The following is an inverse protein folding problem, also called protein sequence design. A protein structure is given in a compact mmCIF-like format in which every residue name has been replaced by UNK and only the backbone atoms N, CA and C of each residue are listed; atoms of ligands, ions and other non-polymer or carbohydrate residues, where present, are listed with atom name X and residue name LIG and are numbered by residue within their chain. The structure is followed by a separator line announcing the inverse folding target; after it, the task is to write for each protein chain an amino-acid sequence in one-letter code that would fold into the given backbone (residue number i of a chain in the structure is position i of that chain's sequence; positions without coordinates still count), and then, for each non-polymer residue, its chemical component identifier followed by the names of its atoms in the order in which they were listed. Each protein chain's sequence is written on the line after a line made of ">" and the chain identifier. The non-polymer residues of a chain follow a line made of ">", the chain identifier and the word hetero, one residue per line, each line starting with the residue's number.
data_IF_173842204522
#
_entry.id   IF_173842204522
#
_cell.length_a   1.000
_cell.length_b   1.000
_cell.length_c   1.000
_cell.angle_alpha   90.00
_cell.angle_beta   90.00
_cell.angle_gamma   90.00
#
_symmetry.space_group_name_H-M   'P 1'
#
loop_
_entity.id
_entity.type
_entity.pdbx_description
1 polymer ?
#
# COMPACT_ATOMS: atom_id res chain seq x y z
N UNK A 1 -13.90 -10.35 11.98
CA UNK A 1 -12.96 -9.47 10.70
C UNK A 1 -12.74 -10.38 9.68
N UNK A 2 -12.43 -10.17 8.34
CA UNK A 2 -12.12 -10.82 7.60
C UNK A 2 -10.66 -10.31 7.65
N UNK A 3 -9.68 -11.80 7.46
CA UNK A 3 -8.07 -11.76 7.84
C UNK A 3 -7.97 -10.37 6.31
N UNK A 4 -8.01 -10.36 5.71
CA UNK A 4 -7.79 -9.62 4.67
C UNK A 4 -7.87 -7.71 5.08
N UNK A 5 -8.78 -7.64 5.94
CA UNK A 5 -9.01 -6.11 6.86
C UNK A 5 -7.68 -6.39 7.61
N UNK A 6 -7.35 -7.57 8.90
CA UNK A 6 -6.30 -7.28 9.43
C UNK A 6 -4.93 -6.93 9.04
N UNK A 7 -5.07 -7.66 7.26
CA UNK A 7 -3.20 -7.67 6.95
C UNK A 7 -3.39 -6.04 6.59
N UNK A 8 -4.65 -5.36 6.12
CA UNK A 8 -4.43 -4.05 5.42
C UNK A 8 -4.41 -3.34 6.85
N UNK A 9 -4.87 -3.14 7.95
CA UNK A 9 -4.98 -2.98 9.28
C UNK A 9 -3.32 -2.92 9.49
N UNK A 10 -2.76 -4.00 9.46
CA UNK A 10 -1.49 -4.23 10.37
C UNK A 10 -0.20 -2.96 8.74
N UNK A 11 -0.78 -3.21 7.96
CA UNK A 11 0.04 -2.65 7.13
C UNK A 11 0.15 -1.35 6.83
N UNK A 12 -1.08 -0.77 7.37
CA UNK A 12 -1.19 0.44 7.38
C UNK A 12 -1.00 1.30 9.02
N UNK A 13 -0.48 0.34 9.62
CA UNK A 13 -0.07 0.22 11.11
C UNK A 13 1.29 0.27 10.81
N UNK A 14 1.66 -0.27 10.34
CA UNK A 14 3.33 -0.21 10.17
C UNK A 14 4.25 0.85 9.44
N UNK A 15 3.45 1.13 8.22
CA UNK A 15 3.49 2.73 7.58
C UNK A 15 3.31 3.59 8.58
N UNK A 16 1.97 4.33 9.45
CA UNK A 16 2.49 5.09 10.06
C UNK A 16 3.40 5.07 11.30
N UNK A 17 4.47 4.18 11.76
CA UNK A 17 5.50 4.36 12.41
C UNK A 17 6.38 5.46 12.24
N UNK A 18 6.72 6.18 13.17
CA UNK A 18 7.06 7.25 12.64
C UNK A 18 8.75 6.69 13.68
N UNK A 19 9.94 7.51 12.90
CA UNK A 19 9.55 8.81 11.79
C UNK A 19 9.43 8.56 10.28
N UNK A 20 8.29 9.15 9.51
CA UNK A 20 7.79 8.95 8.75
C UNK A 20 7.52 10.12 7.66
N UNK A 21 7.99 10.44 6.28
CA UNK A 21 7.91 11.34 5.32
C UNK A 21 6.44 11.80 5.19
N UNK A 22 5.86 10.94 5.50
CA UNK A 22 4.15 11.64 4.94
C UNK A 22 3.19 12.19 6.54
N UNK A 23 2.13 12.38 5.83
CA UNK A 23 1.93 13.05 7.56
C UNK A 23 1.07 12.30 8.28
N UNK A 24 0.28 11.45 7.12
CA UNK A 24 -0.95 10.45 6.85
C UNK A 24 -1.14 9.13 6.25
N UNK A 25 -1.93 7.96 6.99
CA UNK A 25 -1.61 6.54 6.23
C UNK A 25 -3.03 6.56 5.70
N UNK A 26 -4.41 6.59 4.97
CA UNK A 26 -5.24 6.53 5.17
C UNK A 26 -5.70 4.69 4.51
N UNK A 27 -6.66 4.44 5.33
CA UNK A 27 -7.06 3.00 4.82
C UNK A 27 -8.29 2.98 3.87
N UNK A 28 -8.19 3.72 2.34
CA UNK A 28 -9.25 3.85 1.77
C UNK A 28 -8.92 4.05 0.47
N UNK A 29 -9.29 4.11 -0.44
CA UNK A 29 -9.50 4.09 -1.88
C UNK A 29 -9.21 5.81 -2.32
N UNK A 30 -10.00 6.45 -1.56
CA UNK A 30 -10.67 7.43 -2.27
C UNK A 30 -9.78 8.69 -1.17
N UNK A 31 -8.82 9.24 -1.54
CA UNK A 31 -8.46 10.90 -0.78
C UNK A 31 -9.57 11.64 -0.55
N UNK A 32 -9.76 12.28 0.51
CA UNK A 32 -10.39 13.46 0.89
C UNK A 32 -10.13 14.63 0.43
N UNK A 33 -10.59 16.09 0.02
CA UNK A 33 -9.98 17.33 -0.54
C UNK A 33 -9.03 18.03 1.10
N UNK A 34 -9.09 17.12 2.08
CA UNK A 34 -9.05 17.89 2.82
C UNK A 34 -7.15 17.43 3.74
N UNK A 35 -6.93 16.35 2.88
CA UNK A 35 -5.59 15.92 3.55
C UNK A 35 -3.78 16.57 3.03
N UNK A 36 -3.22 16.59 4.74
CA UNK A 36 -2.01 16.53 4.68
C UNK A 36 -1.35 16.16 3.81
N UNK A 37 -0.32 16.91 2.90
CA UNK A 37 0.51 16.15 1.65
C UNK A 37 1.72 15.92 2.66
N UNK A 38 2.69 14.90 2.19
CA UNK A 38 2.58 13.82 1.50
C UNK A 38 1.67 12.73 2.41
N UNK A 39 0.88 12.34 1.66
CA UNK A 39 0.39 11.09 2.53
C UNK A 39 -0.09 9.32 1.86
N UNK A 40 0.15 8.62 2.63
CA UNK A 40 0.07 7.30 2.06
C UNK A 40 -1.52 6.77 2.11
N UNK A 41 -2.05 6.12 1.00
CA UNK A 41 -3.62 5.04 1.09
C UNK A 41 -2.71 3.56 0.96
N UNK A 42 -3.85 2.81 1.35
CA UNK A 42 -3.53 1.53 1.57
C UNK A 42 -4.84 0.39 1.61
N UNK A 43 -5.12 0.05 0.65
CA UNK A 43 -6.45 -0.90 0.37
C UNK A 43 -6.14 -1.98 -0.23
N UNK A 44 -7.43 -3.43 0.04
CA UNK A 44 -6.75 -4.23 -1.14
C UNK A 44 -7.50 -4.34 -2.08
N UNK A 45 -6.76 -4.60 -3.36
CA UNK A 45 -7.82 -4.85 -4.69
C UNK A 45 -8.39 -5.91 -4.91
N UNK A 46 -7.37 -7.09 -4.78
CA UNK A 46 -8.33 -8.21 -5.20
C UNK A 46 -7.14 -9.55 -4.38
N UNK A 47 -8.31 -10.76 -3.95
CA UNK A 47 -8.19 -12.07 -3.04
C UNK A 47 -8.08 -13.13 -4.16
N UNK A 48 -6.90 -14.07 -4.19
CA UNK A 48 -7.28 -15.60 -4.84
C UNK A 48 -7.28 -16.23 -4.22
N UNK A 49 -7.99 -17.44 -4.10
CA UNK A 49 -8.14 -18.65 -3.31
C UNK A 49 -7.19 -19.71 -4.16
N UNK A 50 -7.07 -20.64 -3.34
CA UNK A 50 -6.59 -22.29 -3.97
C UNK A 50 -6.92 -23.06 -2.99
N UNK A 51 -7.63 -24.01 -3.30
CA UNK A 51 -7.50 -25.04 -2.13
C UNK A 51 -6.41 -25.94 -2.16
N UNK A 52 -6.01 -26.16 -1.00
CA UNK A 52 -5.35 -27.18 -1.00
C UNK A 52 -5.01 -28.54 -0.53
N UNK A 53 -5.93 -28.87 0.31
CA UNK A 53 -6.69 -29.66 1.24
C UNK A 53 -8.04 -30.27 0.54
N UNK A 54 -8.18 -31.12 0.06
CA UNK A 54 -9.68 -32.18 0.22
C UNK A 54 -9.78 -32.96 1.90
N UNK A 55 -9.77 -31.97 2.81
CA UNK A 55 -9.83 -33.08 4.03
C UNK A 55 -11.09 -32.28 5.17
N UNK A 56 -11.73 -33.16 5.59
CA UNK A 56 -13.26 -32.31 6.29
C UNK A 56 -12.97 -31.69 6.83
N UNK A 57 -11.39 -30.77 6.92
CA UNK A 57 -11.20 -29.24 7.19
C UNK A 57 -10.34 -28.52 6.36
N UNK A 58 -11.17 -28.11 4.98
CA UNK A 58 -10.49 -28.12 4.39
C UNK A 58 -9.62 -26.53 4.28
N UNK A 59 -8.54 -26.96 3.78
CA UNK A 59 -6.76 -25.32 4.06
C UNK A 59 -6.93 -25.15 2.76
N UNK A 60 -7.69 -23.43 3.15
CA UNK A 60 -7.35 -22.37 1.85
C UNK A 60 -5.79 -21.77 1.44
N UNK A 61 -5.19 -21.41 0.68
CA UNK A 61 -4.27 -20.41 0.33
C UNK A 61 -5.06 -19.45 -0.04
N UNK A 62 -4.64 -18.36 0.53
CA UNK A 62 -5.13 -17.03 0.02
C UNK A 62 -3.92 -16.25 -0.70
N UNK A 63 -4.03 -15.73 -1.31
CA UNK A 63 -3.20 -14.41 -1.76
C UNK A 63 -4.01 -13.16 -2.44
N UNK A 64 -3.85 -12.11 -1.25
CA UNK A 64 -4.43 -10.46 -1.18
C UNK A 64 -3.13 -10.05 -1.99
N UNK A 65 -3.50 -9.09 -2.65
CA UNK A 65 -3.22 -7.60 -3.40
C UNK A 65 -3.41 -6.60 -2.50
N UNK A 66 -2.21 -5.98 -1.85
CA UNK A 66 -2.55 -4.39 -1.21
C UNK A 66 -1.60 -3.51 -1.76
N UNK A 67 -2.65 -2.48 -2.55
CA UNK A 67 -1.94 -1.13 -2.90
C UNK A 67 -1.38 -0.11 -1.57
N UNK A 68 -0.39 0.22 -2.13
CA UNK A 68 -0.15 1.15 -1.15
C UNK A 68 0.09 2.27 -1.78
N UNK A 69 -0.31 3.51 -1.71
CA UNK A 69 -0.31 4.30 -2.90
C UNK A 69 0.38 5.92 -2.40
N UNK A 70 1.32 6.30 -2.41
CA UNK A 70 2.01 7.52 -2.23
C UNK A 70 1.32 8.20 -2.82
N UNK A 71 1.26 9.89 -2.64
CA UNK A 71 0.41 10.93 -2.95
C UNK A 71 1.31 12.53 -2.91
N UNK A 72 2.01 12.74 -3.73
CA UNK A 72 2.98 13.85 -3.70
C UNK A 72 2.15 14.79 -3.94
N UNK A 73 2.07 16.29 -3.30
CA UNK A 73 1.78 17.67 -3.93
C UNK A 73 3.43 18.16 -4.74
N UNK A 74 2.82 18.42 -6.09
CA UNK A 74 4.28 19.54 -6.47
C UNK A 74 3.35 20.84 -6.16
N UNK A 75 4.93 21.46 -5.77
CA UNK A 75 4.15 22.75 -5.30
C UNK A 75 4.12 23.14 -6.69
N UNK A 76 3.51 24.32 -7.05
CA UNK A 76 2.73 25.09 -8.01
C UNK A 76 3.95 26.32 -7.84
N UNK A 77 4.55 25.91 -8.97
CA UNK A 77 5.98 26.87 -8.88
C UNK A 77 5.42 28.08 -10.19
N UNK A 78 4.73 29.41 -9.97
CA UNK A 78 3.84 30.18 -10.98
C UNK A 78 5.18 30.60 -12.00
N UNK A 79 6.55 30.09 -11.88
CA UNK A 79 7.77 30.09 -12.68
C UNK A 79 8.03 29.31 -13.83
N UNK A 80 7.14 27.92 -13.99
CA UNK A 80 7.50 26.39 -14.53
C UNK A 80 8.71 25.91 -13.92
N UNK A 81 9.52 26.58 -12.85
CA UNK A 81 10.72 25.46 -12.26
C UNK A 81 10.19 24.62 -11.08
N UNK A 82 8.65 24.00 -11.18
CA UNK A 82 8.70 22.54 -10.54
C UNK A 82 9.29 21.27 -11.78
N UNK A 83 10.92 21.36 -10.97
CA UNK A 83 12.37 20.58 -11.66
C UNK A 83 11.30 18.84 -11.40
N UNK A 84 10.99 18.43 -12.65
CA UNK A 84 10.41 16.68 -13.06
C UNK A 84 11.37 15.71 -12.13
N UNK A 85 12.66 16.18 -11.76
CA UNK A 85 13.82 15.39 -11.30
C UNK A 85 13.76 15.27 -9.92
N UNK A 86 13.49 16.57 -9.08
CA UNK A 86 12.94 16.65 -7.51
C UNK A 86 11.36 16.24 -7.68
N UNK A 87 10.51 15.59 -8.08
CA UNK A 87 9.41 15.28 -8.13
C UNK A 87 9.83 13.79 -8.18
N UNK A 88 10.10 12.99 -9.30
CA UNK A 88 10.67 11.53 -9.17
C UNK A 88 11.66 11.53 -8.18
N UNK A 89 12.37 11.85 -7.86
CA UNK A 89 13.34 11.78 -6.58
C UNK A 89 12.48 11.87 -5.78
N UNK A 90 12.04 12.68 -5.16
CA UNK A 90 10.99 12.68 -4.31
C UNK A 90 9.58 11.55 -3.73
N UNK A 91 9.34 11.18 -5.37
CA UNK A 91 8.44 9.40 -5.28
C UNK A 91 9.34 8.13 -5.25
N UNK A 92 10.47 8.06 -5.59
CA UNK A 92 11.41 7.08 -5.19
C UNK A 92 12.01 7.27 -4.13
N UNK A 93 12.08 8.14 -3.09
CA UNK A 93 12.72 8.40 -1.68
C UNK A 93 11.26 7.68 -0.75
N UNK A 94 10.08 7.95 -1.32
CA UNK A 94 8.96 7.55 -0.57
C UNK A 94 8.70 6.50 -0.80
N UNK A 95 9.00 5.80 -2.33
CA UNK A 95 8.57 4.31 -2.56
C UNK A 95 9.92 3.94 -1.81
N UNK A 96 11.28 3.79 -1.38
CA UNK A 96 12.31 3.36 -0.78
C UNK A 96 11.87 3.43 0.82
N UNK A 97 11.46 4.44 1.08
CA UNK A 97 10.98 4.38 2.93
C UNK A 97 9.74 3.30 3.00
N UNK A 98 8.36 2.91 2.18
CA UNK A 98 7.50 1.89 1.96
C UNK A 98 8.00 0.64 2.19
N UNK A 99 9.01 0.19 1.28
CA UNK A 99 9.84 -0.76 0.93
C UNK A 99 10.75 -0.95 2.46
N UNK A 100 11.32 -0.42 3.28
CA UNK A 100 12.15 -0.45 4.16
C UNK A 100 11.65 -0.70 5.34
N UNK A 101 10.01 -0.11 5.58
CA UNK A 101 9.25 -0.38 6.20
C UNK A 101 8.50 -1.84 6.24
N UNK A 102 7.64 -1.43 5.23
CA UNK A 102 6.97 -2.95 4.58
C UNK A 102 7.62 -4.10 4.34
N UNK A 103 8.53 -4.85 5.53
CA UNK A 103 9.35 -6.42 5.32
C UNK A 103 8.07 -7.68 5.43
N UNK A 104 8.80 -8.81 5.32
CA UNK A 104 7.77 -9.65 5.96
C UNK A 104 8.29 -9.98 7.16
N UNK A 105 9.19 -9.42 8.15
CA UNK A 105 9.33 -9.31 9.54
C UNK A 105 8.58 -8.41 10.10
N UNK A 106 8.37 -7.17 9.77
CA UNK A 106 7.54 -6.18 10.23
C UNK A 106 6.11 -6.88 9.72
N UNK A 107 5.72 -7.64 8.82
CA UNK A 107 4.23 -7.53 9.05
C UNK A 107 3.94 -9.04 9.95
N UNK A 108 4.77 -9.70 9.87
CA UNK A 108 4.83 -11.19 10.62
C UNK A 108 4.87 -11.09 12.05
N UNK A 109 5.41 -9.80 12.68
CA UNK A 109 5.23 -9.21 13.99
C UNK A 109 4.22 -8.39 14.05
N UNK A 110 3.52 -8.20 13.35
CA UNK A 110 1.82 -7.81 13.64
C UNK A 110 0.70 -8.83 13.34
N UNK A 111 1.15 -9.51 12.18
CA UNK A 111 0.19 -10.52 11.76
C UNK A 111 1.10 -11.89 11.63
N UNK A 112 1.20 -12.99 12.95
CA UNK A 112 2.15 -13.49 12.80
C UNK A 112 1.93 -14.93 12.06
N UNK A 113 0.70 -15.40 11.54
CA UNK A 113 0.11 -16.21 10.48
C UNK A 113 1.20 -16.39 9.19
N UNK A 114 1.14 -14.57 8.93
CA UNK A 114 1.41 -14.60 7.49
C UNK A 114 2.42 -15.27 7.30
N UNK A 115 2.51 -16.19 5.72
CA UNK A 115 3.51 -16.33 5.22
C UNK A 115 4.33 -15.86 4.70
N UNK A 116 3.93 -15.04 3.31
CA UNK A 116 5.07 -14.24 2.83
C UNK A 116 4.35 -12.68 2.67
N UNK A 117 5.27 -11.85 2.04
CA UNK A 117 5.04 -10.61 2.01
C UNK A 117 5.49 -10.23 0.66
N UNK A 118 5.94 -9.89 -0.42
CA UNK A 118 6.36 -9.37 -1.80
C UNK A 118 6.07 -8.61 -2.18
N UNK A 119 6.55 -7.32 -2.71
CA UNK A 119 6.38 -6.36 -3.79
C UNK A 119 6.48 -7.26 -4.89
N UNK A 120 5.32 -6.85 -5.98
CA UNK A 120 5.39 -7.46 -7.36
C UNK A 120 5.40 -6.45 -7.91
N UNK A 121 4.72 -5.06 -8.08
CA UNK A 121 5.43 -3.97 -8.72
C UNK A 121 5.28 -2.47 -7.91
N UNK A 122 5.91 -1.74 -8.60
CA UNK A 122 5.88 -0.07 -8.86
C UNK A 122 5.52 0.30 -9.86
N UNK A 123 4.59 1.45 -9.80
CA UNK A 123 4.58 2.21 -11.09
C UNK A 123 4.31 3.76 -10.72
N UNK A 124 4.68 4.47 -11.13
CA UNK A 124 4.38 5.98 -10.94
C UNK A 124 3.32 7.01 -12.19
N UNK A 125 2.95 7.52 -11.59
CA UNK A 125 2.29 8.66 -12.48
C UNK A 125 2.19 10.00 -11.87
N UNK A 126 2.29 11.30 -12.38
CA UNK A 126 2.42 12.21 -12.66
C UNK A 126 1.10 12.99 -13.59
N UNK A 127 0.84 13.82 -12.15
CA UNK A 127 -0.75 14.44 -13.45
C UNK A 127 -0.96 15.92 -13.31
N UNK A 128 -0.54 16.06 -14.77
CA UNK A 128 -0.91 17.61 -15.11
C UNK A 128 -2.06 17.82 -14.75
N UNK A 129 -2.00 19.44 -15.08
CA UNK A 129 -3.55 20.24 -14.88
C UNK A 129 -3.78 20.41 -15.67
N UNK A 130 -4.92 20.45 -16.01
CA UNK A 130 -6.08 20.91 -17.46
C UNK A 130 -5.48 22.03 -18.05
N UNK A 131 -5.57 22.96 -17.15
CA UNK A 131 -5.78 24.17 -17.89
C UNK A 131 -3.83 25.26 -18.13
N UNK A 132 -3.07 25.15 -17.46
CA UNK A 132 -1.89 25.24 -17.82
C UNK A 132 -0.65 24.41 -18.01
N UNK A 133 -1.26 23.10 -17.89
CA UNK A 133 0.07 22.26 -18.09
C UNK A 133 1.15 21.56 -16.96
N UNK A 134 1.00 22.41 -15.49
CA UNK A 134 1.49 22.33 -14.18
C UNK A 134 1.37 21.08 -13.83
N UNK A 135 2.19 20.42 -13.19
CA UNK A 135 2.20 19.03 -12.26
C UNK A 135 1.07 19.90 -11.08
N UNK A 136 -0.31 18.71 -10.73
CA UNK A 136 -0.70 19.03 -10.33
C UNK A 136 -0.54 18.34 -9.03
N UNK A 137 -0.32 17.25 -9.03
CA UNK A 137 0.57 15.63 -7.83
C UNK A 137 1.03 14.92 -8.46
N UNK A 138 1.77 13.91 -7.88
CA UNK A 138 2.36 12.77 -8.52
C UNK A 138 1.82 11.60 -7.30
N UNK A 139 1.77 10.59 -7.86
CA UNK A 139 1.42 9.26 -6.93
C UNK A 139 2.11 8.20 -7.96
N UNK A 140 2.54 7.55 -6.76
CA UNK A 140 3.77 6.62 -6.80
C UNK A 140 2.52 5.08 -6.11
N UNK A 141 2.62 3.84 -6.79
CA UNK A 141 1.60 3.13 -6.21
C UNK A 141 2.70 1.35 -6.38
N UNK A 142 2.67 1.23 -5.16
CA UNK A 142 3.17 -0.33 -5.08
C UNK A 142 2.62 -1.27 -4.70
N UNK A 143 2.50 -2.51 -5.40
CA UNK A 143 1.50 -3.33 -5.16
C UNK A 143 2.16 -4.26 -4.37
N UNK A 144 1.67 -5.02 -3.23
CA UNK A 144 2.14 -5.89 -2.57
C UNK A 144 1.38 -7.03 -2.55
N UNK A 145 2.12 -8.04 -2.71
CA UNK A 145 1.09 -9.39 -2.18
C UNK A 145 1.74 -10.10 -1.20
N UNK A 146 0.70 -10.87 -0.49
CA UNK A 146 0.63 -11.54 1.00
C UNK A 146 0.01 -12.67 0.33
N UNK A 147 0.49 -13.99 1.50
CA UNK A 147 -0.08 -15.32 1.21
C UNK A 147 -0.40 -15.56 2.44
N UNK A 148 -1.29 -16.11 2.81
CA UNK A 148 -1.88 -16.75 3.89
C UNK A 148 -2.62 -17.62 3.76
N UNK A 149 -2.65 -18.55 5.02
CA UNK A 149 -3.89 -19.54 4.91
C UNK A 149 -5.14 -19.07 6.14
N UNK A 150 -6.35 -20.12 5.54
CA UNK A 150 -7.47 -20.13 6.40
C UNK A 150 -8.14 -21.19 6.33
N UNK A 151 -8.59 -21.82 7.59
CA UNK A 151 -9.23 -23.22 7.07
C UNK A 151 -10.64 -22.87 6.80
N UNK A 152 -11.10 -23.65 6.29
CA UNK A 152 -12.96 -23.33 5.61
C UNK A 152 -13.78 -23.75 6.45
N UNK A 153 -14.55 -22.13 5.77
CA UNK A 153 -15.99 -21.75 6.55
C UNK A 153 -15.28 -20.55 7.48
N UNK A 154 -13.64 -20.24 7.68
CA UNK A 154 -13.39 -19.55 9.05
C UNK A 154 -12.75 -18.50 8.24
N UNK A 155 -12.96 -17.48 7.39
CA UNK A 155 -12.28 -16.75 6.97
C UNK A 155 -11.82 -15.55 7.95
N UNK A 156 -11.69 -15.51 8.78
CA UNK A 156 -11.16 -14.75 9.81
C UNK A 156 -10.11 -15.38 10.39
N UNK A 157 -10.10 -16.43 10.18
CA UNK A 157 -8.76 -17.53 11.16
C UNK A 157 -7.58 -17.88 10.37
N UNK A 158 -6.67 -17.10 10.69
CA UNK A 158 -5.49 -17.57 10.12
C UNK A 158 -5.11 -19.14 10.57
N UNK A 159 -4.23 -20.23 10.13
CA UNK A 159 -3.69 -21.15 10.32
C UNK A 159 -2.15 -21.59 9.74
#
# INVERSE_FOLDING_TARGET
>A
MHVRQTIREAVATILATTPTNWASVLQTRIATTRQVWPFLMVYAVDEATEQLLIHPTGIYDRTATIHVVGMLKVPGTGDGSGNMETVEDRMDALSAEVETKLTNATLKAVVAKTQSLALQSTSMEIVLNDEDGSISHAAVTQAWVVTYATAEGLPETLI
#
